data_IF_643752058623
#
_entry.id   IF_643752058623
#
_cell.length_a   1.000
_cell.length_b   1.000
_cell.length_c   1.000
_cell.angle_alpha   90.00
_cell.angle_beta   90.00
_cell.angle_gamma   90.00
#
_symmetry.space_group_name_H-M   'P 1'
#
loop_
_entity.id
_entity.type
_entity.pdbx_description
1 polymer ?
#
# COMPACT_ATOMS: atom_id res chain seq x y z
N UNK A 1 12.28 4.96 -1.86
CA UNK A 1 11.12 3.72 -2.43
C UNK A 1 11.47 3.63 -3.94
N UNK A 2 11.25 2.17 -4.43
CA UNK A 2 12.41 2.45 -6.23
C UNK A 2 11.11 2.57 -7.05
N UNK A 3 9.89 2.81 -6.51
CA UNK A 3 8.65 2.98 -7.22
C UNK A 3 9.09 4.73 -7.49
N UNK A 4 9.57 5.58 -6.28
CA UNK A 4 9.64 6.79 -6.63
C UNK A 4 11.04 7.22 -7.11
N UNK A 5 12.00 5.84 -7.83
CA UNK A 5 13.34 6.09 -8.70
C UNK A 5 12.67 6.35 -10.09
N UNK A 6 12.03 5.38 -10.21
CA UNK A 6 11.00 5.52 -11.66
C UNK A 6 10.53 6.76 -12.03
N UNK A 7 9.47 6.84 -11.13
CA UNK A 7 9.14 7.85 -10.87
C UNK A 7 9.88 9.24 -11.44
N UNK A 8 11.01 9.26 -10.31
CA UNK A 8 11.95 10.50 -10.57
C UNK A 8 11.97 10.56 -12.06
N UNK A 9 12.43 9.35 -12.50
CA UNK A 9 13.45 9.34 -14.15
C UNK A 9 12.31 9.55 -14.99
N UNK A 10 10.95 9.01 -15.21
CA UNK A 10 10.63 9.66 -16.07
C UNK A 10 9.31 11.35 -16.11
N UNK A 11 9.69 11.27 -14.68
CA UNK A 11 9.24 13.18 -14.24
C UNK A 11 10.59 13.19 -15.28
N UNK A 12 11.78 13.64 -14.73
CA UNK A 12 12.91 13.47 -15.46
C UNK A 12 12.97 13.88 -16.97
N UNK A 13 12.19 12.86 -17.40
CA UNK A 13 12.21 12.98 -19.09
C UNK A 13 10.90 13.47 -19.38
N UNK A 14 9.90 13.76 -18.89
CA UNK A 14 8.79 14.73 -18.84
C UNK A 14 9.03 16.55 -19.05
N UNK A 15 10.61 16.35 -17.89
CA UNK A 15 10.73 17.94 -17.87
C UNK A 15 11.74 18.23 -18.98
N UNK A 16 12.26 17.50 -19.63
CA UNK A 16 13.54 18.12 -21.04
C UNK A 16 12.38 18.13 -21.51
N UNK A 17 11.34 17.82 -22.06
CA UNK A 17 10.05 17.59 -22.77
C UNK A 17 9.95 19.28 -22.96
N UNK A 18 9.47 19.56 -21.54
CA UNK A 18 9.35 21.09 -21.07
C UNK A 18 10.06 22.28 -21.10
N UNK A 19 11.41 22.01 -20.83
CA UNK A 19 12.29 22.88 -21.64
C UNK A 19 13.19 23.23 -23.07
N UNK A 20 12.57 22.49 -23.40
CA UNK A 20 12.78 22.40 -25.54
C UNK A 20 11.87 23.54 -25.85
N UNK A 21 12.31 24.66 -26.29
CA UNK A 21 11.63 25.66 -26.99
C UNK A 21 11.15 24.97 -28.35
N UNK A 22 11.40 23.98 -29.19
CA UNK A 22 10.18 23.68 -30.55
C UNK A 22 10.53 22.33 -30.01
N UNK A 23 9.51 21.41 -30.34
CA UNK A 23 9.60 19.75 -30.07
C UNK A 23 8.99 19.35 -31.65
N UNK A 24 10.30 19.17 -32.07
CA UNK A 24 9.92 17.79 -32.66
C UNK A 24 10.03 16.52 -32.86
N UNK A 25 10.07 15.92 -33.73
CA UNK A 25 10.30 14.20 -33.74
C UNK A 25 11.52 13.93 -32.97
N UNK A 26 12.27 14.12 -32.90
CA UNK A 26 14.17 14.09 -32.45
C UNK A 26 13.78 14.22 -31.10
N UNK A 27 13.31 15.13 -30.58
CA UNK A 27 12.78 15.46 -29.00
C UNK A 27 11.70 14.68 -28.18
N UNK A 28 10.37 14.03 -29.15
CA UNK A 28 10.08 13.14 -28.85
C UNK A 28 10.20 11.59 -28.51
N UNK A 29 11.19 11.49 -29.70
CA UNK A 29 11.97 10.36 -29.60
C UNK A 29 12.66 10.35 -28.41
N UNK A 30 13.56 10.96 -28.10
CA UNK A 30 15.28 10.68 -27.19
C UNK A 30 14.04 10.71 -25.76
N UNK A 31 13.20 11.82 -25.85
CA UNK A 31 11.96 11.41 -24.40
C UNK A 31 11.82 9.71 -24.08
N UNK A 32 10.68 9.93 -25.49
CA UNK A 32 10.43 7.96 -24.99
C UNK A 32 11.38 6.98 -25.29
N UNK A 33 12.75 7.52 -25.53
CA UNK A 33 13.71 6.15 -25.50
C UNK A 33 13.93 5.88 -23.89
N UNK A 34 14.42 7.57 -23.02
CA UNK A 34 14.58 7.91 -21.48
C UNK A 34 12.96 7.11 -20.88
N UNK A 35 12.47 7.51 -21.33
CA UNK A 35 11.17 6.63 -20.36
C UNK A 35 11.03 5.67 -20.57
N UNK A 36 11.57 4.58 -21.83
CA UNK A 36 11.57 3.01 -21.79
C UNK A 36 12.63 2.72 -21.16
N UNK A 37 14.14 3.12 -21.31
CA UNK A 37 15.05 3.13 -20.08
C UNK A 37 14.63 2.90 -19.46
N UNK A 38 14.01 3.84 -19.11
CA UNK A 38 13.63 3.70 -16.97
C UNK A 38 12.97 3.02 -16.83
N UNK A 39 11.67 2.45 -17.50
CA UNK A 39 10.89 0.88 -17.77
C UNK A 39 11.25 -0.60 -17.52
N UNK A 40 12.29 -0.36 -18.32
CA UNK A 40 12.93 -1.17 -18.65
C UNK A 40 14.32 -1.60 -17.04
N UNK A 41 14.90 -0.81 -16.64
CA UNK A 41 15.82 -1.09 -15.74
C UNK A 41 14.48 -1.01 -14.48
N UNK A 42 13.60 -1.20 -14.50
CA UNK A 42 12.62 -1.53 -13.66
C UNK A 42 11.74 -2.27 -13.38
N UNK A 43 12.20 -2.97 -14.75
CA UNK A 43 11.90 -4.29 -14.97
C UNK A 43 10.69 -5.38 -15.34
N UNK A 44 10.18 -3.53 -16.39
CA UNK A 44 8.84 -4.17 -17.21
C UNK A 44 8.94 -4.88 -18.38
N UNK A 45 8.45 -5.72 -18.73
CA UNK A 45 8.32 -6.36 -20.17
C UNK A 45 8.89 -5.93 -21.07
N UNK A 46 9.90 -6.38 -21.96
CA UNK A 46 10.52 -5.71 -23.06
C UNK A 46 9.06 -5.59 -24.36
N UNK A 47 8.00 -5.98 -24.25
CA UNK A 47 7.29 -6.57 -24.83
C UNK A 47 6.04 -4.91 -24.97
N UNK A 48 5.83 -4.99 -23.74
CA UNK A 48 4.97 -3.81 -23.40
C UNK A 48 5.55 -2.81 -23.61
N UNK A 49 7.02 -2.75 -23.07
CA UNK A 49 7.68 -1.19 -23.38
C UNK A 49 7.86 -0.93 -24.34
N UNK A 50 7.76 -1.70 -25.53
CA UNK A 50 7.90 -1.60 -27.24
C UNK A 50 6.02 -1.08 -27.44
N UNK A 51 5.28 -1.72 -26.93
CA UNK A 51 3.88 -1.83 -27.27
C UNK A 51 3.18 0.21 -26.98
N UNK A 52 3.96 -0.06 -25.70
CA UNK A 52 4.12 1.68 -25.03
C UNK A 52 4.76 2.35 -26.09
N UNK A 53 5.46 2.47 -26.17
CA UNK A 53 6.20 3.31 -27.38
C UNK A 53 5.43 3.70 -28.66
N UNK A 54 5.22 2.30 -29.15
CA UNK A 54 4.68 2.33 -30.88
C UNK A 54 3.05 3.52 -30.40
N UNK A 55 2.43 2.55 -29.11
CA UNK A 55 0.72 4.03 -28.95
C UNK A 55 1.34 4.55 -29.20
N UNK A 56 1.98 5.23 -27.93
CA UNK A 56 2.51 6.76 -28.11
C UNK A 56 2.89 7.41 -28.87
N UNK A 57 3.75 7.01 -30.14
CA UNK A 57 3.97 7.07 -31.07
C UNK A 57 2.77 7.85 -32.39
N UNK A 58 1.88 6.52 -32.22
CA UNK A 58 0.56 6.80 -33.01
C UNK A 58 -0.30 7.59 -32.90
N UNK A 59 -0.77 7.81 -31.30
CA UNK A 59 -1.58 8.70 -30.85
C UNK A 59 -1.07 10.17 -30.65
N UNK A 60 0.13 10.58 -31.20
CA UNK A 60 1.08 12.10 -31.17
C UNK A 60 0.58 12.28 -32.55
N UNK A 61 0.12 13.04 -33.14
CA UNK A 61 -0.21 13.85 -34.43
C UNK A 61 0.68 15.39 -34.35
N UNK A 62 2.13 14.91 -34.49
CA UNK A 62 3.00 16.84 -34.18
C UNK A 62 2.63 17.83 -35.38
N UNK A 63 1.64 17.09 -36.41
CA UNK A 63 1.18 18.46 -37.50
C UNK A 63 -0.25 18.81 -37.14
N UNK A 64 -1.03 18.14 -36.24
CA UNK A 64 -2.21 18.86 -36.25
C UNK A 64 -2.44 19.26 -34.76
N UNK A 65 -1.71 19.10 -33.69
CA UNK A 65 -1.48 20.12 -32.20
C UNK A 65 -1.61 21.52 -32.68
N UNK A 66 -2.00 22.34 -32.14
CA UNK A 66 -2.09 23.74 -31.63
C UNK A 66 -0.61 24.01 -30.90
N UNK A 67 -0.69 25.20 -30.82
CA UNK A 67 0.60 25.84 -30.13
C UNK A 67 1.20 25.18 -29.03
N UNK A 68 2.40 25.53 -29.09
CA UNK A 68 3.27 24.69 -28.38
C UNK A 68 3.02 24.31 -26.54
N UNK A 69 2.43 25.18 -26.05
CA UNK A 69 1.84 24.90 -24.68
C UNK A 69 0.88 23.33 -24.40
N UNK A 70 0.24 23.61 -25.62
CA UNK A 70 -0.59 22.47 -25.54
C UNK A 70 -0.10 21.21 -26.19
N UNK A 71 1.18 20.70 -26.97
CA UNK A 71 1.61 20.31 -27.33
C UNK A 71 2.40 19.02 -26.21
N UNK A 72 3.07 19.85 -25.57
CA UNK A 72 3.83 19.49 -24.16
C UNK A 72 2.32 18.49 -23.48
N UNK A 73 1.43 19.56 -22.91
CA UNK A 73 0.46 18.95 -21.81
C UNK A 73 0.02 17.83 -22.62
N UNK A 74 -0.62 17.38 -23.84
CA UNK A 74 -1.24 16.53 -25.01
C UNK A 74 0.15 15.14 -24.79
N UNK A 75 1.69 15.14 -24.94
CA UNK A 75 2.50 14.34 -24.92
C UNK A 75 2.37 13.82 -23.38
N UNK A 76 2.25 14.54 -22.24
CA UNK A 76 2.33 14.09 -21.06
C UNK A 76 0.98 13.15 -20.76
N UNK A 77 -0.43 13.95 -21.26
CA UNK A 77 -1.34 13.54 -21.14
C UNK A 77 -1.59 11.90 -21.75
N UNK A 78 -0.48 11.82 -22.95
CA UNK A 78 -0.40 10.54 -23.82
C UNK A 78 -0.04 9.44 -22.74
N UNK A 79 1.08 9.73 -22.34
CA UNK A 79 2.10 9.03 -21.92
C UNK A 79 1.29 8.52 -20.64
N UNK A 80 0.97 8.97 -19.21
CA UNK A 80 0.01 8.81 -18.53
C UNK A 80 -1.00 7.94 -19.21
N UNK A 81 -1.82 8.53 -19.99
CA UNK A 81 -3.16 7.34 -20.42
C UNK A 81 -2.49 6.15 -21.02
N UNK A 82 -1.31 6.23 -21.64
CA UNK A 82 -0.51 4.72 -22.06
C UNK A 82 -0.07 3.89 -20.80
N UNK A 83 1.01 4.76 -19.41
CA UNK A 83 0.80 4.16 -18.67
C UNK A 83 -0.33 3.79 -17.80
N UNK A 84 -1.24 4.24 -17.54
CA UNK A 84 -2.79 3.28 -16.79
C UNK A 84 -3.61 2.52 -17.84
N UNK A 85 -3.06 2.51 -19.14
CA UNK A 85 -3.80 1.38 -19.96
C UNK A 85 -2.67 0.54 -19.58
N UNK A 86 -1.29 0.00 -19.56
CA UNK A 86 -0.46 -0.97 -19.10
C UNK A 86 -0.70 -1.48 -17.80
N UNK A 87 -2.03 -0.64 -16.62
CA UNK A 87 -1.92 -1.48 -15.56
C UNK A 87 -3.49 -1.77 -15.47
N UNK A 88 -4.40 -0.88 -16.00
CA UNK A 88 -6.03 -1.30 -16.16
C UNK A 88 -6.32 -2.17 -17.05
N UNK A 89 -6.48 -3.50 -16.36
CA UNK A 89 -7.10 -4.40 -17.59
C UNK A 89 -8.69 -4.13 -18.53
N UNK A 90 -9.53 -3.20 -17.53
CA UNK A 90 -10.90 -3.24 -18.39
C UNK A 90 -12.41 -3.68 -16.94
N UNK A 91 -11.51 -4.47 -16.42
CA UNK A 91 -12.14 -5.51 -15.77
C UNK A 91 -12.52 -4.59 -14.21
N UNK A 92 -13.93 -4.52 -13.81
CA UNK A 92 -14.11 -4.34 -12.82
C UNK A 92 -13.84 -5.18 -11.25
N UNK A 93 -12.44 -4.57 -10.20
CA UNK A 93 -12.25 -5.66 -9.37
C UNK A 93 -13.59 -6.58 -9.03
N UNK A 94 -13.82 -7.59 -8.44
CA UNK A 94 -14.57 -8.07 -7.35
C UNK A 94 -14.61 -7.59 -5.99
N UNK A 95 -15.75 -7.21 -5.77
CA UNK A 95 -15.89 -6.71 -4.44
C UNK A 95 -16.99 -7.85 -3.82
N UNK A 96 -17.05 -8.02 -2.52
CA UNK A 96 -17.37 -8.83 -0.90
C UNK A 96 -19.00 -8.36 -1.34
N UNK A 97 -19.86 -9.34 -1.29
CA UNK A 97 -21.55 -8.65 -0.72
C UNK A 97 -21.56 -9.11 0.96
N UNK A 98 -22.29 -8.36 1.10
CA UNK A 98 -22.91 -7.93 2.47
C UNK A 98 -23.52 -9.56 2.77
N UNK A 99 -23.78 -9.90 4.07
CA UNK A 99 -24.57 -11.14 4.23
C UNK A 99 -24.98 -12.77 3.38
N UNK A 100 -23.96 -12.32 3.09
CA UNK A 100 -22.98 -13.88 2.34
C UNK A 100 -22.26 -14.31 2.55
N UNK A 101 -21.65 -15.38 2.63
CA UNK A 101 -20.59 -16.55 2.97
C UNK A 101 -19.64 -15.48 1.20
N UNK A 102 -18.29 -14.98 1.53
CA UNK A 102 -17.46 -14.48 0.52
C UNK A 102 -16.05 -15.51 0.59
N UNK A 103 -16.06 -16.57 0.23
CA UNK A 103 -14.96 -17.29 0.31
C UNK A 103 -13.94 -16.65 -0.99
N UNK A 104 -12.68 -16.45 -0.05
CA UNK A 104 -11.60 -15.96 -0.80
C UNK A 104 -10.07 -16.66 -0.80
N UNK A 105 -9.68 -17.04 -1.99
CA UNK A 105 -8.51 -18.22 -2.11
C UNK A 105 -7.29 -17.44 -2.25
N UNK A 106 -6.39 -17.75 -1.84
CA UNK A 106 -4.80 -16.82 -2.11
C UNK A 106 -4.08 -17.60 -2.57
N UNK A 107 -3.39 -17.69 -3.64
CA UNK A 107 -2.39 -18.49 -4.57
C UNK A 107 -1.44 -17.76 -4.98
N UNK A 108 -0.50 -18.41 -5.34
CA UNK A 108 0.75 -17.67 -6.24
C UNK A 108 2.11 -18.11 -5.53
N UNK A 109 3.30 -17.65 -5.56
CA UNK A 109 4.49 -18.27 -5.26
C UNK A 109 4.59 -18.41 -3.72
N UNK A 110 6.13 -19.64 -3.58
CA UNK A 110 6.67 -19.56 -1.83
C UNK A 110 7.05 -18.18 -1.74
N UNK A 111 6.90 -17.26 -0.75
CA UNK A 111 7.81 -16.19 -0.55
C UNK A 111 7.26 -15.10 -1.02
N UNK A 112 5.71 -14.91 -1.72
CA UNK A 112 5.13 -13.80 -2.36
C UNK A 112 4.87 -13.50 -1.17
N UNK A 113 4.42 -13.55 0.19
CA UNK A 113 3.70 -12.68 1.25
C UNK A 113 2.57 -13.26 1.32
N UNK A 114 2.00 -14.58 0.40
CA UNK A 114 0.43 -15.08 1.09
C UNK A 114 0.04 -15.05 2.51
N UNK A 115 0.35 -15.71 3.10
CA UNK A 115 -0.15 -15.49 4.69
C UNK A 115 -0.05 -14.56 5.25
N UNK A 116 1.00 -13.55 5.11
CA UNK A 116 1.19 -11.94 6.05
C UNK A 116 -0.24 -11.41 4.97
N UNK A 117 -0.38 -11.51 3.75
CA UNK A 117 -1.53 -10.97 3.33
C UNK A 117 -2.82 -11.32 3.56
N UNK A 118 -3.07 -12.19 3.90
CA UNK A 118 -4.01 -13.20 4.22
C UNK A 118 -5.06 -12.57 5.53
N UNK A 119 -4.27 -12.27 6.17
CA UNK A 119 -3.84 -11.81 7.61
C UNK A 119 -4.33 -10.04 7.28
N UNK A 120 -3.39 -9.79 6.99
CA UNK A 120 -4.18 -7.92 7.25
C UNK A 120 -5.24 -7.89 5.62
N UNK A 121 -5.78 -8.86 5.18
CA UNK A 121 -6.97 -8.44 4.18
C UNK A 121 -8.09 -8.85 5.22
N UNK A 122 -8.06 -9.87 6.01
CA UNK A 122 -8.78 -10.11 7.17
C UNK A 122 -8.95 -9.24 7.95
N UNK A 123 -7.94 -8.56 8.58
CA UNK A 123 -7.89 -7.68 9.27
C UNK A 123 -8.57 -5.91 8.66
N UNK A 124 -8.29 -5.61 7.36
CA UNK A 124 -8.99 -4.69 6.41
C UNK A 124 -10.25 -4.47 6.59
N UNK A 125 -10.92 -6.02 6.51
CA UNK A 125 -12.48 -6.03 6.01
C UNK A 125 -12.91 -6.26 7.66
N UNK A 126 -12.25 -6.66 8.46
CA UNK A 126 -13.16 -6.70 10.30
C UNK A 126 -12.96 -5.16 10.49
N UNK A 127 -12.01 -4.28 10.30
CA UNK A 127 -12.26 -3.16 10.15
C UNK A 127 -13.45 -1.99 9.75
N UNK A 128 -13.34 -2.62 8.92
CA UNK A 128 -14.72 -2.23 8.04
C UNK A 128 -16.32 -2.88 8.12
N UNK A 129 -16.29 -3.60 9.30
CA UNK A 129 -17.20 -4.26 9.98
C UNK A 129 -18.00 -5.30 9.82
N UNK A 130 -16.52 -6.59 8.36
CA UNK A 130 -16.89 -7.64 8.58
C UNK A 130 -16.77 -8.74 9.21
N UNK A 131 -17.74 -9.83 9.21
CA UNK A 131 -16.88 -11.04 10.16
C UNK A 131 -16.44 -11.85 9.59
N UNK A 132 -15.12 -11.85 9.46
CA UNK A 132 -13.53 -12.11 8.91
C UNK A 132 -13.40 -13.64 9.40
N UNK A 133 -12.32 -14.38 8.86
CA UNK A 133 -11.78 -15.77 9.58
C UNK A 133 -10.57 -16.11 8.70
N UNK A 134 -9.91 -17.07 8.77
CA UNK A 134 -8.91 -17.23 7.88
C UNK A 134 -8.49 -18.77 8.25
N UNK A 135 -8.13 -19.60 7.05
CA UNK A 135 -7.91 -20.92 6.97
C UNK A 135 -6.92 -21.10 6.42
N UNK A 136 -5.59 -21.78 7.47
CA UNK A 136 -4.62 -22.36 6.51
C UNK A 136 -4.33 -23.47 6.32
N UNK A 137 -4.22 -23.50 4.96
CA UNK A 137 -4.23 -24.58 4.02
C UNK A 137 -3.02 -25.14 3.56
N UNK A 138 -2.10 -24.57 3.78
CA UNK A 138 -0.64 -24.93 3.89
C UNK A 138 -0.13 -25.81 4.74
N UNK A 139 0.05 -26.92 3.97
CA UNK A 139 0.28 -28.34 4.44
C UNK A 139 1.65 -28.53 4.68
N UNK A 140 2.33 -28.24 3.25
CA UNK A 140 3.70 -28.05 3.14
C UNK A 140 5.01 -27.82 4.18
N UNK A 141 4.55 -26.39 4.32
CA UNK A 141 5.37 -25.32 5.08
C UNK A 141 5.68 -25.70 6.62
N UNK A 142 6.35 -26.10 7.05
CA UNK A 142 6.52 -26.20 8.42
C UNK A 142 6.26 -25.27 9.12
N UNK A 143 5.73 -25.22 10.08
CA UNK A 143 5.11 -23.91 11.25
C UNK A 143 4.05 -22.84 9.97
N UNK A 144 3.99 -22.88 8.96
CA UNK A 144 2.59 -22.25 8.26
C UNK A 144 1.40 -22.26 9.11
N UNK A 145 0.56 -23.10 9.43
CA UNK A 145 -0.04 -22.60 10.69
C UNK A 145 0.17 -22.06 12.18
N UNK A 146 1.56 -22.14 12.23
CA UNK A 146 1.76 -21.72 13.79
C UNK A 146 2.24 -19.68 13.62
N UNK A 147 2.63 -19.74 11.76
CA UNK A 147 2.45 -18.33 11.72
C UNK A 147 1.61 -17.70 11.13
N UNK A 148 0.45 -18.46 10.62
CA UNK A 148 -0.93 -18.02 10.28
C UNK A 148 -1.60 -17.74 11.97
N UNK A 149 -1.80 -18.70 12.84
CA UNK A 149 -2.35 -18.38 14.46
C UNK A 149 -1.50 -17.63 14.95
N UNK A 150 -0.53 -17.13 14.82
CA UNK A 150 0.17 -16.00 15.68
C UNK A 150 -0.45 -14.61 15.14
N UNK A 151 -0.13 -14.26 13.66
CA UNK A 151 -0.76 -13.22 13.30
C UNK A 151 -2.66 -12.96 13.21
N UNK A 152 -3.25 -14.04 12.74
CA UNK A 152 -4.65 -13.99 13.51
C UNK A 152 -4.73 -13.79 15.10
N UNK A 153 -4.51 -14.34 15.80
CA UNK A 153 -4.04 -14.37 17.36
C UNK A 153 -3.80 -12.69 17.32
N UNK A 154 -3.00 -11.74 16.74
CA UNK A 154 -2.72 -10.40 17.18
C UNK A 154 -3.99 -9.47 16.34
N UNK A 155 -4.38 -10.00 15.40
CA UNK A 155 -5.34 -9.09 14.59
C UNK A 155 -6.47 -9.63 15.16
N UNK A 156 -6.81 -10.38 16.43
CA UNK A 156 -8.24 -10.98 16.48
C UNK A 156 -8.76 -11.60 16.00
N UNK A 157 -8.57 -12.39 14.85
CA UNK A 157 -9.31 -12.96 14.06
C UNK A 157 -9.25 -14.36 13.78
N UNK A 158 -10.87 -14.84 14.04
CA UNK A 158 -10.87 -16.45 14.46
C UNK A 158 -9.84 -17.26 12.74
N UNK A 159 -9.38 -18.47 13.45
CA UNK A 159 -8.52 -19.12 12.37
C UNK A 159 -8.75 -20.81 12.12
N UNK A 160 -8.62 -21.09 11.22
CA UNK A 160 -8.94 -22.41 10.98
C UNK A 160 -7.41 -23.41 10.85
N UNK A 161 -7.35 -24.70 10.96
CA UNK A 161 -5.84 -25.04 10.32
C UNK A 161 -6.20 -26.05 11.14
N UNK A 162 -4.89 -27.60 10.75
CA UNK A 162 -4.86 -28.56 11.31
C UNK A 162 -3.17 -28.39 11.81
N UNK A 163 -3.06 -29.68 12.70
CA UNK A 163 -1.32 -29.81 12.94
C UNK A 163 -1.02 -31.67 12.37
N UNK A 164 -2.58 -32.49 12.22
CA UNK A 164 -2.31 -33.85 11.85
C UNK A 164 -3.50 -33.85 10.35
N UNK A 165 -3.80 -33.17 9.88
CA UNK A 165 -4.30 -33.38 8.88
C UNK A 165 -2.87 -32.75 7.90
N UNK A 166 -2.66 -33.38 6.42
CA UNK A 166 -1.56 -33.44 5.83
C UNK A 166 -2.48 -32.89 4.34
N UNK A 167 -3.75 -33.21 3.94
CA UNK A 167 -4.55 -32.88 3.53
C UNK A 167 -5.18 -31.69 3.16
N UNK A 168 -4.72 -30.67 2.43
CA UNK A 168 -5.09 -29.39 1.93
C UNK A 168 -6.01 -29.21 1.82
N UNK A 169 -7.29 -30.08 0.96
CA UNK A 169 -8.45 -30.45 0.49
C UNK A 169 -9.25 -30.10 1.74
N UNK A 170 -8.85 -30.98 2.58
CA UNK A 170 -9.97 -31.46 3.80
C UNK A 170 -9.90 -30.28 4.34
N UNK A 171 -8.69 -29.89 4.58
CA UNK A 171 -8.66 -28.24 5.88
C UNK A 171 -9.33 -27.53 5.38
N UNK A 172 -9.24 -27.12 3.69
CA UNK A 172 -9.82 -25.91 3.52
C UNK A 172 -11.36 -26.11 3.45
N UNK A 173 -12.15 -27.79 2.80
CA UNK A 173 -13.55 -27.50 2.56
C UNK A 173 -14.13 -27.68 4.32
N UNK A 174 -13.23 -28.24 5.17
CA UNK A 174 -13.94 -28.24 7.00
C UNK A 174 -13.76 -26.96 7.38
N UNK A 175 -12.96 -26.20 7.19
CA UNK A 175 -12.60 -25.12 7.58
C UNK A 175 -13.69 -23.92 7.01
N UNK A 176 -13.89 -24.06 5.60
CA UNK A 176 -15.10 -23.14 4.58
C UNK A 176 -16.15 -23.65 5.14
N UNK A 177 -17.15 -25.01 5.50
CA UNK A 177 -18.21 -25.56 6.32
C UNK A 177 -18.25 -25.14 7.97
N UNK A 178 -17.10 -24.87 8.02
CA UNK A 178 -17.40 -24.42 9.67
C UNK A 178 -17.75 -22.97 9.92
N UNK A 179 -16.95 -22.06 8.96
CA UNK A 179 -17.10 -20.96 9.20
C UNK A 179 -18.16 -19.65 8.37
N UNK A 180 -18.79 -21.37 7.20
CA UNK A 180 -20.27 -20.88 6.77
C UNK A 180 -21.38 -20.73 8.10
N UNK A 181 -21.38 -21.92 8.99
CA UNK A 181 -22.11 -22.24 9.56
C UNK A 181 -22.19 -21.36 10.71
N UNK A 182 -21.07 -20.66 10.96
CA UNK A 182 -20.82 -19.81 11.95
C UNK A 182 -20.89 -18.29 11.34
N UNK A 183 -21.50 -18.26 10.07
CA UNK A 183 -21.93 -17.09 9.12
C UNK A 183 -20.99 -16.32 9.31
N UNK A 184 -20.07 -16.79 9.28
CA UNK A 184 -18.53 -15.34 8.62
C UNK A 184 -18.89 -14.72 7.10
N UNK A 185 -18.40 -13.43 7.08
CA UNK A 185 -19.13 -13.11 6.08
C UNK A 185 -17.48 -13.09 5.11
N UNK A 186 -16.24 -12.89 5.37
CA UNK A 186 -15.20 -12.92 4.41
C UNK A 186 -14.47 -14.34 4.65
N UNK A 187 -14.36 -15.25 4.31
CA UNK A 187 -13.43 -16.51 4.52
C UNK A 187 -12.57 -16.87 3.57
N UNK A 188 -11.34 -16.44 4.22
CA UNK A 188 -9.89 -16.60 3.57
C UNK A 188 -8.98 -17.70 3.94
N UNK A 189 -8.46 -18.30 2.31
CA UNK A 189 -7.93 -19.52 2.25
C UNK A 189 -6.25 -19.25 2.34
N UNK A 190 -5.39 -19.61 2.86
CA UNK A 190 -4.49 -19.05 2.79
C UNK A 190 -3.85 -20.64 2.48
N UNK A 191 -2.98 -20.97 1.27
CA UNK A 191 -2.69 -21.80 0.72
C UNK A 191 -1.17 -22.15 0.27
N UNK A 192 -0.56 -23.44 -0.03
CA UNK A 192 0.98 -23.37 0.00
C UNK A 192 1.29 -22.30 -1.01
N UNK A 193 3.00 -22.21 -0.96
CA UNK A 193 3.14 -21.38 -1.89
C UNK A 193 3.85 -22.16 -2.97
N UNK A 194 3.55 -22.16 -4.31
CA UNK A 194 3.70 -23.10 -5.53
C UNK A 194 5.19 -22.40 -6.48
N UNK A 195 5.68 -23.71 -7.01
CA UNK A 195 7.06 -22.92 -7.74
C UNK A 195 6.01 -23.54 -9.13
N UNK A 196 6.16 -22.71 -10.41
CA UNK A 196 5.95 -23.40 -11.83
C UNK A 196 6.39 -24.57 -12.55
N UNK A 197 7.65 -24.94 -12.10
CA UNK A 197 8.05 -26.63 -12.20
C UNK A 197 7.34 -27.69 -11.45
N UNK A 198 6.26 -27.97 -10.92
CA UNK A 198 5.33 -28.65 -10.33
C UNK A 198 4.32 -28.74 -10.55
N UNK A 199 3.63 -29.68 -11.58
CA UNK A 199 2.41 -29.91 -12.44
C UNK A 199 1.59 -30.29 -11.02
N UNK A 200 1.87 -31.74 -10.29
CA UNK A 200 1.15 -32.37 -8.93
C UNK A 200 0.85 -31.01 -8.47
N UNK A 201 1.73 -29.97 -7.92
CA UNK A 201 0.89 -28.76 -6.89
C UNK A 201 0.28 -27.96 -7.72
N UNK A 202 0.48 -27.92 -8.82
CA UNK A 202 -1.15 -27.14 -9.65
C UNK A 202 -2.50 -28.34 -9.70
N UNK A 203 -2.18 -29.03 -10.04
CA UNK A 203 -3.41 -29.88 -9.44
C UNK A 203 -3.93 -30.02 -8.34
N UNK A 204 -3.41 -29.88 -7.09
CA UNK A 204 -3.86 -29.90 -5.58
C UNK A 204 -4.66 -28.65 -5.37
N UNK A 205 -3.93 -27.16 -6.37
CA UNK A 205 -4.55 -25.59 -5.81
C UNK A 205 -5.83 -26.11 -6.88
N UNK A 206 -6.00 -26.83 -7.60
CA UNK A 206 -7.34 -26.80 -8.52
C UNK A 206 -8.70 -27.33 -8.12
N UNK A 207 -7.99 -28.78 -7.55
CA UNK A 207 -8.62 -29.55 -5.98
C UNK A 207 -9.53 -28.71 -4.96
N UNK A 208 -8.17 -28.08 -4.49
CA UNK A 208 -8.58 -27.00 -3.52
C UNK A 208 -9.52 -26.45 -3.87
N UNK A 209 -9.69 -25.69 -5.11
CA UNK A 209 -10.49 -24.50 -5.93
C UNK A 209 -11.93 -25.03 -6.05
N UNK A 210 -11.40 -26.01 -6.46
CA UNK A 210 -13.21 -27.08 -6.75
C UNK A 210 -13.68 -27.39 -5.21
N UNK A 211 -13.59 -27.69 -4.43
CA UNK A 211 -13.76 -28.05 -2.99
C UNK A 211 -14.36 -27.09 -2.23
N UNK A 212 -13.77 -25.95 -2.28
CA UNK A 212 -14.54 -24.75 -1.38
C UNK A 212 -15.24 -23.41 -2.27
N UNK A 213 -15.06 -23.76 -3.75
CA UNK A 213 -15.69 -22.91 -4.72
C UNK A 213 -15.91 -21.42 -4.38
N UNK A 214 -14.43 -20.91 -4.55
CA UNK A 214 -14.28 -19.51 -4.08
C UNK A 214 -14.99 -18.65 -5.39
N UNK A 215 -15.18 -17.78 -4.63
CA UNK A 215 -16.24 -15.71 -5.30
C UNK A 215 -14.91 -15.40 -5.89
N UNK A 216 -13.80 -15.37 -5.12
CA UNK A 216 -12.58 -14.92 -5.57
C UNK A 216 -11.29 -15.50 -5.46
N UNK A 217 -10.72 -15.67 -6.54
CA UNK A 217 -8.78 -16.24 -6.37
C UNK A 217 -8.17 -15.01 -6.88
N UNK A 218 -7.31 -15.02 -5.64
CA UNK A 218 -6.28 -13.72 -5.51
C UNK A 218 -5.10 -14.21 -6.16
N UNK A 219 -4.15 -13.64 -6.70
CA UNK A 219 -3.04 -14.08 -6.97
C UNK A 219 -1.60 -13.10 -6.37
N UNK A 220 -1.22 -13.63 -5.31
CA UNK A 220 -0.26 -12.78 -4.53
C UNK A 220 0.86 -13.07 -5.39
N UNK A 221 1.46 -11.71 -5.31
CA UNK A 221 2.79 -11.81 -6.60
C UNK A 221 4.19 -11.11 -5.44
N UNK A 222 5.37 -10.78 -5.38
CA UNK A 222 6.03 -10.10 -5.10
C UNK A 222 6.57 -8.75 -6.01
N UNK A 223 7.07 -7.62 -5.64
CA UNK A 223 7.38 -6.47 -6.64
C UNK A 223 8.57 -7.19 -6.75
N UNK A 224 9.43 -7.86 -6.07
CA UNK A 224 10.59 -7.86 -6.61
C UNK A 224 10.88 -8.91 -7.73
N UNK A 225 9.79 -9.63 -8.74
CA UNK A 225 10.02 -10.66 -9.29
C UNK A 225 10.52 -10.52 -10.54
N UNK A 226 10.40 -9.09 -10.78
CA UNK A 226 11.12 -8.88 -12.16
C UNK A 226 10.23 -9.40 -13.51
N UNK A 227 10.66 -9.72 -14.47
CA UNK A 227 10.60 -10.27 -15.73
C UNK A 227 10.25 -11.78 -15.56
N UNK A 228 10.04 -12.65 -14.63
CA UNK A 228 9.43 -13.53 -14.87
C UNK A 228 8.04 -13.88 -14.34
N UNK A 229 7.64 -12.46 -13.68
CA UNK A 229 6.40 -12.35 -13.35
C UNK A 229 5.05 -12.70 -14.43
N UNK A 230 5.51 -12.10 -15.83
CA UNK A 230 4.48 -12.81 -17.06
C UNK A 230 4.34 -14.13 -16.96
N UNK A 231 5.34 -14.88 -17.25
CA UNK A 231 5.26 -16.45 -17.67
C UNK A 231 4.73 -17.19 -16.05
N UNK A 232 4.43 -16.92 -14.95
CA UNK A 232 4.11 -17.19 -13.75
C UNK A 232 2.59 -16.89 -13.72
N UNK A 233 2.30 -15.50 -13.44
CA UNK A 233 0.99 -15.05 -13.50
C UNK A 233 -0.02 -15.55 -14.94
N UNK A 234 0.64 -16.21 -15.46
CA UNK A 234 -0.09 -16.83 -16.62
C UNK A 234 -0.31 -18.08 -16.18
N UNK A 235 0.95 -18.80 -16.12
CA UNK A 235 0.57 -19.94 -15.76
C UNK A 235 -0.69 -20.45 -14.51
N UNK A 236 -0.64 -19.80 -13.29
CA UNK A 236 -1.49 -19.56 -12.32
C UNK A 236 -3.31 -18.75 -13.14
N UNK A 237 -2.91 -17.95 -14.11
CA UNK A 237 -4.40 -17.87 -14.41
C UNK A 237 -4.94 -19.23 -15.44
N UNK A 238 -3.96 -19.61 -16.15
CA UNK A 238 -4.50 -21.12 -17.06
C UNK A 238 -4.71 -22.21 -16.09
N UNK A 239 -4.32 -22.24 -15.30
CA UNK A 239 -4.76 -23.46 -14.39
C UNK A 239 -6.12 -23.36 -13.47
N UNK A 240 -6.10 -21.81 -12.96
CA UNK A 240 -7.15 -21.42 -11.86
C UNK A 240 -7.78 -20.13 -12.39
N UNK A 241 -8.99 -20.11 -12.27
CA UNK A 241 -9.46 -18.23 -12.79
C UNK A 241 -9.23 -17.45 -11.70
N UNK A 242 -8.13 -16.88 -11.41
CA UNK A 242 -6.96 -15.85 -11.10
C UNK A 242 -8.42 -14.27 -11.53
N UNK A 243 -8.92 -14.00 -10.57
CA UNK A 243 -10.05 -12.77 -10.32
C UNK A 243 -9.04 -11.62 -10.43
N UNK A 244 -8.55 -11.51 -9.16
CA UNK A 244 -7.75 -10.31 -8.68
C UNK A 244 -6.78 -10.43 -8.25
N UNK A 245 -5.51 -9.79 -7.96
CA UNK A 245 -3.87 -9.29 -8.12
C UNK A 245 -3.86 -8.69 -6.30
N UNK A 246 -2.72 -9.16 -6.14
CA UNK A 246 -2.26 -8.23 -4.91
C UNK A 246 -0.64 -8.21 -5.37
N UNK A 247 -0.08 -6.91 -4.89
CA UNK A 247 1.09 -6.75 -5.26
C UNK A 247 1.96 -6.51 -3.95
N UNK A 248 2.90 -7.39 -3.74
CA UNK A 248 3.60 -6.89 -1.89
C UNK A 248 5.09 -6.59 -2.06
N UNK A 249 5.22 -6.61 -1.06
CA UNK A 249 6.60 -5.92 -0.86
C UNK A 249 7.12 -4.43 -1.54
N UNK A 250 5.79 -3.67 -1.61
CA UNK A 250 6.60 -2.26 -2.53
C UNK A 250 7.09 -1.52 -1.90
N UNK A 251 7.71 -1.43 -0.17
CA UNK A 251 8.39 -0.57 0.80
C UNK A 251 9.99 -0.75 0.42
N UNK A 252 10.08 -2.16 -0.18
CA UNK A 252 11.19 -2.69 -0.18
C UNK A 252 12.06 -1.80 -1.38
N UNK A 253 13.04 -2.49 -1.71
CA UNK A 253 13.70 -2.27 -3.02
C UNK A 253 13.63 -2.74 -4.42
N UNK A 254 12.15 -2.99 -4.15
CA UNK A 254 10.99 -4.01 -4.97
C UNK A 254 11.35 -2.93 -6.69
N UNK A 255 11.23 -3.27 -7.79
CA UNK A 255 11.29 -1.84 -9.31
C UNK A 255 10.26 -2.18 -9.24
N UNK A 256 9.02 -2.89 -9.31
CA UNK A 256 7.42 -2.98 -9.13
C UNK A 256 7.14 -2.93 -10.81
N UNK A 257 7.82 -3.08 -11.90
CA UNK A 257 7.73 -3.46 -12.94
C UNK A 257 6.92 -4.94 -13.43
N UNK A 258 7.41 -5.77 -12.29
CA UNK A 258 6.82 -7.42 -12.76
C UNK A 258 5.54 -7.31 -12.29
N UNK A 259 4.76 -6.43 -11.30
CA UNK A 259 3.32 -5.73 -11.45
C UNK A 259 2.57 -5.62 -12.69
N UNK A 260 2.95 -4.57 -13.22
CA UNK A 260 2.55 -4.28 -14.72
C UNK A 260 2.67 -5.74 -15.37
N UNK A 261 3.48 -6.75 -15.23
CA UNK A 261 3.54 -7.78 -16.45
C UNK A 261 2.47 -8.80 -15.92
N UNK A 262 1.84 -8.84 -14.73
CA UNK A 262 0.95 -9.81 -14.43
C UNK A 262 -0.33 -9.16 -14.48
N UNK A 263 -0.19 -7.53 -14.21
CA UNK A 263 -2.05 -7.24 -15.07
C UNK A 263 -2.12 -7.93 -16.46
N UNK A 264 -1.11 -7.25 -17.31
CA UNK A 264 -0.73 -7.69 -18.29
C UNK A 264 -1.20 -9.22 -19.25
N UNK A 265 -0.70 -10.22 -18.24
CA UNK A 265 -0.71 -11.74 -18.47
C UNK A 265 -1.77 -12.08 -17.78
N UNK A 266 -2.44 -11.67 -16.72
CA UNK A 266 -3.77 -12.38 -16.40
C UNK A 266 -5.23 -11.43 -16.45
N UNK A 267 -5.05 -10.78 -17.14
CA UNK A 267 -6.33 -9.48 -17.09
C UNK A 267 -6.89 -9.03 -16.22
N UNK A 268 -6.70 -9.70 -15.04
CA UNK A 268 -7.20 -8.98 -13.31
C UNK A 268 -6.46 -7.87 -12.74
N UNK A 269 -7.48 -7.52 -12.32
CA UNK A 269 -7.39 -5.94 -11.87
C UNK A 269 -6.35 -6.29 -10.60
N UNK A 270 -5.36 -5.46 -10.37
CA UNK A 270 -4.74 -5.67 -8.77
C UNK A 270 -5.46 -4.41 -7.80
N UNK A 271 -6.36 -5.16 -6.47
CA UNK A 271 -7.28 -4.94 -5.41
C UNK A 271 -6.74 -3.91 -4.87
N UNK A 272 -5.17 -4.63 -4.23
CA UNK A 272 -4.26 -4.27 -3.06
C UNK A 272 -3.24 -4.08 -3.42
N UNK A 273 -2.53 -2.98 -2.71
CA UNK A 273 -1.18 -3.20 -2.27
C UNK A 273 -0.42 -3.40 -0.68
N UNK A 274 0.66 -4.10 -0.86
CA UNK A 274 1.09 -4.39 0.53
C UNK A 274 2.57 -3.01 0.86
N UNK A 275 2.37 -2.59 1.75
CA UNK A 275 3.19 -1.31 1.78
C UNK A 275 4.09 -1.19 3.13
N UNK A 276 4.47 -2.88 3.58
CA UNK A 276 5.24 -3.01 4.76
C UNK A 276 4.88 -3.63 5.00
N UNK A 277 5.40 -4.61 6.28
CA UNK A 277 5.38 -5.74 7.16
C UNK A 277 4.12 -5.55 8.13
N UNK A 278 3.69 -4.56 8.80
CA UNK A 278 2.78 -4.77 9.54
C UNK A 278 1.22 -4.70 9.46
N UNK A 279 0.33 -5.10 10.31
CA UNK A 279 -0.97 -5.60 10.18
C UNK A 279 -1.99 -4.55 9.36
N UNK A 280 -1.62 -3.49 9.45
CA UNK A 280 -2.12 -2.27 8.78
C UNK A 280 -1.63 -1.70 7.31
N UNK A 281 -0.19 -2.40 6.88
CA UNK A 281 0.07 -1.71 5.95
C UNK A 281 -0.35 -2.73 4.88
N UNK A 282 -1.78 -2.26 4.00
CA UNK A 282 -2.38 -2.85 3.08
C UNK A 282 -3.27 -1.69 2.63
N UNK A 283 -2.91 -1.36 1.81
CA UNK A 283 -3.78 -0.23 0.42
C UNK A 283 -4.61 -0.35 -0.71
N UNK A 284 -5.50 -0.18 -0.36
CA UNK A 284 -6.42 -0.87 -1.68
C UNK A 284 -5.88 0.50 -2.78
N UNK A 285 -5.84 -0.82 -4.12
CA UNK A 285 -4.84 0.03 -5.56
C UNK A 285 -6.04 0.76 -6.11
N UNK A 286 -5.92 2.32 -6.53
CA UNK A 286 -6.23 2.55 -7.67
C UNK A 286 -5.14 2.43 -8.44
N UNK A 287 -5.82 2.60 -9.97
CA UNK A 287 -4.29 2.54 -11.11
C UNK A 287 -4.58 4.35 -11.44
N UNK A 288 -5.18 5.14 -11.49
CA UNK A 288 -4.87 6.55 -11.58
C UNK A 288 -4.39 7.17 -10.62
N UNK A 289 -4.54 6.60 -9.20
CA UNK A 289 -3.61 7.64 -8.41
C UNK A 289 -2.43 6.76 -8.13
N UNK A 290 -1.79 5.73 -8.09
CA UNK A 290 -0.68 5.05 -8.46
C UNK A 290 0.11 5.65 -9.45
N UNK A 291 -0.27 6.03 -10.76
CA UNK A 291 0.36 6.41 -11.71
C UNK A 291 0.42 7.96 -11.58
N UNK A 292 -0.21 8.71 -11.24
CA UNK A 292 -0.13 9.38 -10.73
C UNK A 292 1.17 10.72 -9.78
N UNK A 293 0.66 9.62 -8.56
CA UNK A 293 1.56 9.59 -7.80
C UNK A 293 2.95 8.80 -7.94
N UNK A 294 3.08 7.68 -9.20
CA UNK A 294 4.50 7.70 -9.82
C UNK A 294 5.23 8.56 -10.61
N UNK A 295 3.66 9.94 -11.52
CA UNK A 295 4.57 10.62 -11.79
C UNK A 295 5.07 12.13 -11.29
N UNK A 296 5.02 12.04 -10.08
CA UNK A 296 4.84 13.20 -8.94
C UNK A 296 3.90 14.62 -9.72
N UNK A 297 2.53 13.77 -9.73
CA UNK A 297 1.70 14.58 -10.37
C UNK A 297 0.38 14.66 -8.55
N UNK A 298 0.83 13.71 -7.69
CA UNK A 298 0.22 14.00 -6.43
C UNK A 298 -1.18 13.16 -6.33
N UNK A 299 -1.36 12.99 -5.42
CA UNK A 299 -2.86 11.78 -4.96
C UNK A 299 -3.69 12.57 -4.45
N UNK A 300 -4.48 13.53 -5.36
CA UNK A 300 -5.88 14.10 -4.25
C UNK A 300 -6.65 13.36 -3.93
N UNK A 301 -6.91 12.01 -4.82
CA UNK A 301 -7.95 11.45 -4.55
C UNK A 301 -7.69 10.68 -3.02
N UNK A 302 -6.45 9.75 -2.50
CA UNK A 302 -6.22 9.17 -2.11
C UNK A 302 -6.17 9.77 -0.77
N UNK A 303 -5.86 11.32 -0.63
CA UNK A 303 -5.63 12.69 0.17
C UNK A 303 -7.08 12.13 1.08
N UNK A 304 -7.71 12.88 0.01
CA UNK A 304 -9.57 12.36 0.46
C UNK A 304 -9.78 11.62 1.23
N UNK A 305 -9.28 10.32 0.48
CA UNK A 305 -10.19 8.93 1.57
C UNK A 305 -9.64 9.08 2.58
N UNK A 306 -8.12 8.98 2.52
CA UNK A 306 -7.44 9.31 4.17
C UNK A 306 -8.43 9.68 5.36
N UNK A 307 -8.02 11.05 4.62
CA UNK A 307 -8.92 12.06 5.32
C UNK A 307 -10.71 11.78 6.06
N UNK A 308 -11.46 11.32 4.87
CA UNK A 308 -12.59 10.86 5.25
C UNK A 308 -12.76 9.76 6.18
N UNK A 309 -11.41 8.60 5.60
CA UNK A 309 -11.97 7.45 7.20
C UNK A 309 -11.46 8.04 8.37
N UNK A 310 -10.73 9.40 8.61
CA UNK A 310 -10.32 9.04 9.60
C UNK A 310 -11.38 10.64 10.65
N UNK A 311 -12.63 10.74 9.86
CA UNK A 311 -13.72 11.52 10.33
C UNK A 311 -12.89 12.63 10.98
N UNK A 312 -12.18 13.39 10.47
CA UNK A 312 -12.09 14.88 10.98
C UNK A 312 -12.45 15.93 11.03
N UNK A 313 -14.07 15.54 10.96
CA UNK A 313 -15.19 16.50 10.53
C UNK A 313 -15.62 16.96 12.46
N UNK A 314 -15.17 16.29 13.24
CA UNK A 314 -15.27 16.25 14.46
C UNK A 314 -14.33 17.55 15.71
N UNK A 315 -14.12 18.43 14.83
CA UNK A 315 -13.26 19.51 15.04
C UNK A 315 -13.64 20.94 15.24
N UNK A 316 -15.10 21.24 15.51
CA UNK A 316 -15.38 22.56 15.45
C UNK A 316 -15.26 22.84 16.50
N UNK A 317 -15.23 22.28 17.68
CA UNK A 317 -15.04 22.27 18.97
C UNK A 317 -13.43 22.92 18.99
N UNK A 318 -12.20 22.65 18.44
CA UNK A 318 -11.21 23.10 18.43
C UNK A 318 -10.61 23.83 17.56
N UNK A 319 -11.41 24.22 16.76
CA UNK A 319 -11.19 25.15 15.90
C UNK A 319 -11.69 26.72 16.56
N UNK A 320 -13.08 26.55 17.56
CA UNK A 320 -13.43 27.26 18.65
C UNK A 320 -12.41 27.88 19.11
N UNK A 321 -11.88 27.05 19.67
CA UNK A 321 -10.65 26.74 21.03
C UNK A 321 -8.89 27.40 20.73
N UNK A 322 -9.51 27.06 19.62
CA UNK A 322 -7.75 28.08 18.60
C UNK A 322 -8.17 29.50 17.99
N UNK A 323 -9.50 29.79 18.07
CA UNK A 323 -9.90 31.32 17.65
C UNK A 323 -10.21 31.92 18.90
N UNK A 324 -10.12 31.18 20.21
CA UNK A 324 -10.40 31.77 21.53
C UNK A 324 -9.08 31.70 22.05
N UNK A 325 -7.92 31.24 21.57
CA UNK A 325 -6.94 31.42 21.74
C UNK A 325 -6.12 30.54 23.39
N UNK A 326 -7.63 29.68 23.82
CA UNK A 326 -7.67 28.20 24.50
C UNK A 326 -6.48 27.10 24.19
N UNK A 327 -5.45 27.40 24.03
CA UNK A 327 -5.09 25.70 23.67
C UNK A 327 -4.00 25.24 24.80
N UNK A 328 -4.76 23.79 25.26
CA UNK A 328 -4.06 23.36 26.33
C UNK A 328 -3.07 22.54 26.24
N UNK A 329 -2.42 21.87 27.08
CA UNK A 329 -1.67 20.44 26.85
C UNK A 329 -2.27 19.43 26.51
N UNK A 330 -3.40 18.81 26.91
CA UNK A 330 -4.44 18.14 26.23
C UNK A 330 -4.22 18.20 24.87
N UNK A 331 -4.85 19.47 24.50
CA UNK A 331 -5.05 19.70 23.34
C UNK A 331 -4.15 19.57 22.45
N UNK A 332 -2.75 19.73 22.64
CA UNK A 332 -1.28 19.38 21.79
C UNK A 332 -1.24 17.53 21.60
N UNK A 333 -1.44 17.02 23.27
CA UNK A 333 -1.32 15.36 23.48
C UNK A 333 -2.43 14.90 22.53
N UNK A 334 -3.98 15.10 22.26
CA UNK A 334 -4.74 15.02 21.53
C UNK A 334 -4.40 14.93 19.93
N UNK A 335 -3.48 16.20 19.58
CA UNK A 335 -3.13 16.51 18.44
C UNK A 335 -2.04 15.26 18.00
N UNK A 336 -1.06 15.22 19.27
CA UNK A 336 -0.15 13.97 18.95
C UNK A 336 -0.75 12.96 18.56
N UNK A 337 -1.90 12.25 19.20
CA UNK A 337 -2.15 11.47 18.62
C UNK A 337 -2.74 11.07 17.53
N UNK A 338 -3.52 12.12 16.80
CA UNK A 338 -4.19 12.36 15.67
C UNK A 338 -3.14 11.69 14.43
N UNK A 339 -1.67 13.05 14.52
CA UNK A 339 -0.68 12.73 14.39
C UNK A 339 0.15 11.12 14.06
N UNK A 340 -0.03 10.62 15.44
CA UNK A 340 0.58 9.50 15.33
C UNK A 340 -0.66 7.90 15.06
N UNK A 341 -1.70 8.55 14.86
CA UNK A 341 -2.79 7.74 14.02
C UNK A 341 -3.18 7.80 12.54
N UNK A 342 -3.04 8.97 11.98
CA UNK A 342 -2.25 9.32 10.48
C UNK A 342 -1.05 8.98 9.73
N UNK A 343 -0.30 8.02 10.13
CA UNK A 343 0.56 7.59 10.17
C UNK A 343 2.13 8.49 9.66
N UNK A 344 3.13 8.19 9.13
CA UNK A 344 4.19 8.87 8.80
C UNK A 344 4.02 10.07 8.23
N UNK A 345 4.11 11.25 8.65
CA UNK A 345 4.38 12.52 7.44
C UNK A 345 4.32 12.38 6.27
N UNK A 346 5.66 11.83 5.83
CA UNK A 346 6.00 11.71 4.18
C UNK A 346 4.93 10.85 3.47
N UNK A 347 4.06 10.11 4.07
CA UNK A 347 3.42 9.25 3.34
C UNK A 347 1.93 10.14 3.10
N UNK A 348 1.46 11.66 3.40
CA UNK A 348 0.77 12.38 3.11
C UNK A 348 1.36 13.39 2.59
N UNK A 349 2.45 14.02 3.13
CA UNK A 349 3.35 15.12 1.82
C UNK A 349 3.17 14.48 0.33
N UNK A 350 3.59 13.31 0.49
CA UNK A 350 3.58 12.65 -1.21
C UNK A 350 2.31 12.62 -1.73
N UNK A 351 1.40 13.11 -0.94
CA UNK A 351 0.16 12.77 -1.93
C UNK A 351 -0.17 14.23 -2.46
N UNK A 352 0.15 15.84 -1.75
CA UNK A 352 0.60 16.63 -2.25
C UNK A 352 1.19 16.80 -3.76
N UNK A 353 0.27 17.41 -4.65
CA UNK A 353 0.97 18.54 -5.56
C UNK A 353 2.35 19.19 -5.75
N UNK A 354 3.15 19.07 -6.26
CA UNK A 354 3.75 19.99 -6.27
C UNK A 354 5.01 20.09 -4.95
N UNK A 355 4.86 19.51 -4.07
CA UNK A 355 5.38 19.52 -2.75
C UNK A 355 6.50 18.61 -3.23
N UNK A 356 7.31 18.48 -4.32
CA UNK A 356 8.73 17.23 -4.26
C UNK A 356 9.14 16.72 -3.33
N UNK A 357 9.98 15.39 -3.40
CA UNK A 357 11.11 14.92 -2.80
C UNK A 357 12.05 15.46 -2.02
N UNK A 358 12.51 16.66 -3.00
CA UNK A 358 13.35 17.45 -2.20
C UNK A 358 13.48 18.19 -0.88
N UNK A 359 12.00 17.84 -0.55
CA UNK A 359 12.00 18.77 1.00
C UNK A 359 12.34 17.49 2.48
N UNK A 360 12.39 16.18 1.37
CA UNK A 360 12.20 14.82 1.90
C UNK A 360 13.39 14.31 2.55
N UNK A 361 14.59 15.05 1.82
CA UNK A 361 15.96 14.70 2.35
C UNK A 361 16.20 15.34 3.41
N UNK A 362 16.33 15.32 4.54
CA UNK A 362 17.65 14.75 5.54
C UNK A 362 16.27 14.23 6.97
N UNK A 363 15.40 14.07 7.35
CA UNK A 363 14.69 13.83 8.65
C UNK A 363 14.72 11.80 7.91
N UNK A 364 14.75 11.39 9.10
CA UNK A 364 14.52 10.04 9.76
C UNK A 364 13.26 9.90 9.99
N UNK A 365 11.95 9.23 8.95
CA UNK A 365 10.75 9.29 9.81
C UNK A 365 10.27 9.00 10.92
N UNK A 366 10.98 7.06 11.21
CA UNK A 366 11.20 6.73 12.56
C UNK A 366 11.12 7.21 13.07
N UNK A 367 12.45 8.68 13.11
CA UNK A 367 13.16 9.13 14.23
C UNK A 367 12.26 10.06 14.88
N UNK A 368 11.27 10.70 13.44
CA UNK A 368 10.44 11.87 14.23
C UNK A 368 9.54 11.43 14.28
N UNK A 369 8.63 9.97 14.56
CA UNK A 369 7.63 9.30 14.94
C UNK A 369 8.13 9.24 16.88
N UNK A 370 9.53 8.60 16.60
CA UNK A 370 10.23 8.24 17.83
C UNK A 370 10.30 9.27 18.81
N UNK A 371 10.08 10.56 18.76
CA UNK A 371 10.35 11.94 19.02
C UNK A 371 9.37 12.08 19.69
N UNK A 372 8.14 12.51 19.36
CA UNK A 372 6.52 11.65 19.20
C UNK A 372 6.09 11.63 20.35
N UNK A 373 6.47 10.26 19.95
CA UNK A 373 5.81 9.21 21.19
C UNK A 373 6.95 9.80 22.62
N UNK A 374 7.95 9.77 22.54
CA UNK A 374 8.63 10.38 23.55
C UNK A 374 7.97 11.55 24.30
N UNK A 375 7.53 12.51 23.30
CA UNK A 375 6.87 13.39 23.93
C UNK A 375 5.79 12.74 24.48
N UNK A 376 4.66 12.36 24.38
CA UNK A 376 3.71 11.88 24.75
C UNK A 376 4.13 11.18 26.17
N UNK A 377 5.08 9.99 26.17
CA UNK A 377 5.37 9.61 27.57
C UNK A 377 5.53 10.89 28.49
N UNK A 378 6.36 11.93 28.13
CA UNK A 378 6.89 12.88 28.79
C UNK A 378 5.32 13.42 29.44
N UNK A 379 4.51 13.53 28.51
CA UNK A 379 2.94 14.17 29.05
C UNK A 379 1.95 13.53 29.61
N UNK A 380 1.92 11.74 29.50
CA UNK A 380 1.49 10.54 30.54
C UNK A 380 2.30 10.72 31.65
N UNK A 381 3.09 11.61 31.82
CA UNK A 381 3.65 11.70 33.18
C UNK A 381 3.52 12.79 34.32
N UNK A 382 2.59 13.55 33.57
CA UNK A 382 2.06 14.92 33.81
C UNK A 382 0.93 14.52 34.67
N UNK A 383 0.47 15.50 35.50
CA UNK A 383 -0.76 15.47 36.32
C UNK A 383 -2.53 16.88 35.84
N UNK A 384 -3.26 15.94 36.50
CA UNK A 384 -4.13 17.01 35.25
C UNK A 384 -4.22 18.65 35.66
N UNK A 385 -3.77 19.10 36.41
CA UNK A 385 -3.32 20.47 36.38
C UNK A 385 -2.45 21.09 35.76
N UNK A 386 -1.59 20.03 35.32
CA UNK A 386 -0.09 20.40 34.45
C UNK A 386 -0.70 20.43 33.05
N UNK A 387 -2.16 19.16 32.75
CA UNK A 387 -2.43 19.02 31.48
C UNK A 387 -3.47 20.15 30.59
N UNK A 388 -4.16 21.21 31.99
CA UNK A 388 -5.27 21.91 31.68
C UNK A 388 -4.85 23.52 31.48
N UNK A 389 -3.41 23.56 32.48
CA UNK A 389 -2.76 24.93 32.25
C UNK A 389 -2.50 25.19 30.60
N UNK A 390 -3.17 27.16 30.69
CA UNK A 390 -3.10 27.77 29.18
C UNK A 390 -1.16 28.04 28.94
N UNK A 391 -1.04 29.16 30.41
CA UNK A 391 0.03 29.60 30.97
C UNK A 391 1.37 29.19 32.06
N UNK A 392 2.24 28.99 32.28
CA UNK A 392 3.19 28.69 33.59
C UNK A 392 4.10 29.99 33.63
N UNK A 393 4.12 30.26 34.75
CA UNK A 393 5.32 31.30 34.88
C UNK A 393 6.64 30.06 35.06
N UNK A 394 7.93 31.33 34.80
CA UNK A 394 9.26 30.38 34.42
C UNK A 394 9.22 29.51 36.35
N UNK A 395 9.20 30.37 37.26
CA UNK A 395 9.73 28.62 38.45
C UNK A 395 9.05 28.14 38.50
N UNK A 396 7.66 27.96 38.26
CA UNK A 396 6.99 26.04 38.15
C UNK A 396 7.33 25.19 37.21
N UNK A 397 8.44 25.62 35.94
CA UNK A 397 8.19 24.71 35.38
C UNK A 397 9.89 23.91 35.62
N UNK A 398 10.97 24.50 36.43
CA UNK A 398 11.83 23.81 36.69
C UNK A 398 12.02 22.06 37.72
N UNK A 399 11.02 22.30 38.25
CA UNK A 399 10.92 21.87 39.56
C UNK A 399 10.20 20.28 38.83
N UNK A 400 8.61 20.62 38.10
CA UNK A 400 8.18 20.06 37.78
C UNK A 400 8.70 18.89 36.32
N UNK A 401 9.38 19.89 35.41
CA UNK A 401 10.64 19.08 34.74
C UNK A 401 11.45 18.71 35.06
N UNK A 402 12.77 18.77 36.37
CA UNK A 402 13.32 17.94 36.94
C UNK A 402 12.56 16.62 37.31
N UNK A 403 11.39 16.23 38.16
CA UNK A 403 10.77 15.37 38.67
C UNK A 403 10.26 14.82 37.58
N UNK A 404 9.23 14.95 36.18
CA UNK A 404 8.99 14.21 34.85
C UNK A 404 10.22 13.35 34.46
N UNK A 405 12.03 14.41 34.70
CA UNK A 405 12.63 13.90 34.09
C UNK A 405 13.13 12.46 34.63
N UNK A 406 13.56 12.79 35.99
CA UNK A 406 13.68 12.03 36.83
C UNK A 406 12.84 10.47 36.75
N UNK A 407 11.57 10.43 36.46
CA UNK A 407 10.37 9.10 36.46
C UNK A 407 10.61 8.98 35.39
N UNK A 408 11.72 9.44 33.89
CA UNK A 408 11.43 8.87 33.05
C UNK A 408 12.73 8.43 32.67
N UNK A 409 13.77 8.35 33.81
CA UNK A 409 15.39 8.23 33.54
C UNK A 409 15.89 9.16 32.16
N UNK A 410 15.14 10.32 32.06
CA UNK A 410 16.00 11.42 31.21
C UNK A 410 16.40 12.51 32.27
N UNK A 411 17.36 12.90 31.06
CA UNK A 411 18.40 13.98 32.23
C UNK A 411 17.72 15.52 31.24
N UNK A 412 17.09 16.01 32.28
CA UNK A 412 16.97 17.69 32.03
C UNK A 412 18.00 18.55 30.98
N UNK A 413 17.06 18.47 30.43
CA UNK A 413 17.96 19.43 29.21
C UNK A 413 18.45 20.74 30.19
N UNK A 414 19.84 21.22 30.50
CA UNK A 414 20.18 22.07 30.96
C UNK A 414 19.24 24.02 30.26
N UNK A 415 18.62 24.75 30.82
CA UNK A 415 18.52 25.67 30.82
C UNK A 415 19.72 26.79 30.02
N UNK A 416 19.24 26.81 28.42
CA UNK A 416 20.11 28.03 27.87
C UNK A 416 19.65 29.27 27.85
N UNK A 417 19.56 30.36 29.16
CA UNK A 417 19.18 31.06 29.51
C UNK A 417 20.73 31.58 28.69
N UNK A 418 20.46 32.27 27.32
CA UNK A 418 21.53 33.58 26.79
C UNK A 418 20.57 34.87 26.55
N UNK A 419 21.01 35.52 26.69
CA UNK A 419 20.34 36.99 27.57
C UNK A 419 19.12 37.63 26.86
#
# INVERSE_FOLDING_TARGET
MVLADLGRKITSALRSLSNATIINEEVLNAMLKEVCAALLEADVNIKLVKQLRENVKSAIDLEEMASGLNKRRMIQHSVFKELVKLVDPGVKAWTPTKGKNNVIMFVGLQGSGKTTTCSKLAYYYQRKGWKTCLICADTFRAGAFDQLKQNATKARIPFYGSYTEMDPVVIAAEGVEKFKNESFEIIIVDTSGRHKQEDSLFEEMLQVSNAVQPENIVYVMDASIGQACEAQAKAFKDKVEVASVIVTKLDGHAKGGGALSAVAATKSPIIFIGTGEHIDDLEPFKTQPFISKLLGMGDIEGLIDKVNELKLDDNEELIDKLKHGQFTLRDMYEQFQNIMKMGPFGQIMGMIPGFGTEFMSKGNEQESMARLKKLMTIMDSMNDQEWSTTQRTSCQLDATVGMIGVNMGQHPCGTILTP
#
